data_IF_387049343665
#
_entry.id   IF_387049343665
#
_cell.length_a   1.000
_cell.length_b   1.000
_cell.length_c   1.000
_cell.angle_alpha   90.00
_cell.angle_beta   90.00
_cell.angle_gamma   90.00
#
_symmetry.space_group_name_H-M   'P 1'
#
loop_
_entity.id
_entity.type
_entity.pdbx_description
1 polymer ?
#
# COMPACT_ATOMS: atom_id res chain seq x y z
N UNK A 1 -31.95 -12.86 -21.20
CA UNK A 1 -31.46 -12.36 -20.18
C UNK A 1 -29.92 -11.83 -20.45
N UNK A 2 -30.09 -10.41 -20.24
CA UNK A 2 -29.46 -9.56 -20.55
C UNK A 2 -27.73 -9.69 -20.09
N UNK A 3 -26.14 -9.45 -20.84
CA UNK A 3 -25.32 -9.79 -20.15
C UNK A 3 -24.72 -8.90 -18.97
N UNK A 4 -26.08 -7.74 -18.57
CA UNK A 4 -26.14 -6.75 -17.09
C UNK A 4 -26.44 -7.89 -16.35
N UNK A 5 -27.58 -8.57 -15.99
CA UNK A 5 -28.27 -9.02 -15.05
C UNK A 5 -26.53 -10.10 -14.62
N UNK A 6 -25.97 -10.57 -15.01
CA UNK A 6 -25.06 -11.84 -14.97
C UNK A 6 -24.00 -11.12 -14.33
N UNK A 7 -23.32 -10.15 -14.88
CA UNK A 7 -22.51 -9.12 -13.77
C UNK A 7 -22.71 -8.69 -12.66
N UNK A 8 -24.07 -7.63 -12.66
CA UNK A 8 -25.12 -7.85 -10.97
C UNK A 8 -24.53 -8.83 -10.49
N UNK A 9 -25.08 -10.11 -10.85
CA UNK A 9 -25.17 -11.43 -9.64
C UNK A 9 -23.76 -11.60 -9.16
N UNK A 10 -22.70 -11.75 -10.33
CA UNK A 10 -21.46 -12.10 -9.97
C UNK A 10 -20.98 -10.96 -8.92
N UNK A 11 -21.00 -9.81 -9.52
CA UNK A 11 -21.02 -8.84 -8.21
C UNK A 11 -20.96 -9.05 -6.58
N UNK A 12 -22.70 -9.36 -6.38
CA UNK A 12 -22.72 -9.53 -5.36
C UNK A 12 -22.69 -10.27 -4.98
N UNK A 13 -22.14 -11.87 -5.32
CA UNK A 13 -21.86 -13.01 -4.79
C UNK A 13 -20.05 -12.77 -4.54
N UNK A 14 -19.46 -11.79 -5.11
CA UNK A 14 -17.99 -11.58 -4.90
C UNK A 14 -17.56 -10.94 -3.09
N UNK A 15 -18.70 -9.84 -3.30
CA UNK A 15 -19.03 -8.74 -2.26
C UNK A 15 -19.60 -9.82 -1.12
N UNK A 16 -20.49 -10.48 -1.27
CA UNK A 16 -20.88 -11.68 -0.30
C UNK A 16 -19.81 -12.40 0.36
N UNK A 17 -18.80 -13.16 -0.61
CA UNK A 17 -17.50 -13.63 -0.13
C UNK A 17 -16.60 -13.10 0.35
N UNK A 18 -16.33 -11.86 -0.09
CA UNK A 18 -15.52 -11.07 0.39
C UNK A 18 -16.01 -10.51 2.23
N UNK A 19 -17.12 -10.02 2.36
CA UNK A 19 -17.63 -9.80 3.56
C UNK A 19 -17.75 -10.74 4.71
N UNK A 20 -17.62 -12.22 4.11
CA UNK A 20 -17.86 -13.27 4.89
C UNK A 20 -16.23 -13.24 5.46
N UNK A 21 -15.69 -13.70 4.44
CA UNK A 21 -13.72 -13.59 4.83
C UNK A 21 -13.14 -12.19 5.97
N UNK A 22 -14.06 -11.10 5.70
CA UNK A 22 -13.60 -10.20 7.09
C UNK A 22 -14.58 -10.25 8.22
N UNK A 23 -15.57 -10.75 7.70
CA UNK A 23 -16.24 -11.03 9.28
C UNK A 23 -15.45 -12.25 9.97
N UNK A 24 -14.76 -13.46 9.02
CA UNK A 24 -13.86 -14.80 9.37
C UNK A 24 -12.89 -14.23 10.52
N UNK A 25 -12.32 -13.73 9.36
CA UNK A 25 -10.96 -12.90 10.02
C UNK A 25 -11.48 -12.09 11.10
N UNK A 26 -12.24 -10.99 11.39
CA UNK A 26 -12.48 -11.00 12.89
C UNK A 26 -12.97 -11.83 13.98
N UNK A 27 -13.67 -12.89 13.42
CA UNK A 27 -14.08 -13.90 14.36
C UNK A 27 -12.94 -14.85 15.16
N UNK A 28 -11.86 -15.09 13.79
CA UNK A 28 -10.52 -15.19 13.91
C UNK A 28 -9.81 -15.31 15.38
N UNK A 29 -9.98 -16.13 16.59
CA UNK A 29 -8.93 -15.53 17.70
C UNK A 29 -7.68 -15.56 17.27
N UNK A 30 -7.21 -14.33 17.54
CA UNK A 30 -5.64 -13.81 17.83
C UNK A 30 -4.98 -12.95 16.64
N UNK A 31 -5.89 -12.30 15.92
CA UNK A 31 -5.18 -11.35 15.01
C UNK A 31 -5.93 -9.53 15.57
N UNK A 32 -5.76 -9.24 17.04
CA UNK A 32 -5.38 -7.79 17.26
C UNK A 32 -4.22 -7.31 17.86
N UNK A 33 -3.33 -6.67 16.79
CA UNK A 33 -2.14 -6.65 17.04
C UNK A 33 -2.09 -5.22 18.34
N UNK A 34 -1.10 -6.08 19.28
CA UNK A 34 -0.80 -5.62 20.38
C UNK A 34 -1.66 -5.91 22.25
N UNK A 35 -2.00 -6.44 21.99
CA UNK A 35 -3.11 -7.28 22.90
C UNK A 35 -3.33 -8.80 23.49
N UNK A 36 -2.61 -9.35 24.25
CA UNK A 36 -3.38 -10.72 24.22
C UNK A 36 -4.09 -10.94 25.13
N UNK A 37 -5.35 -11.19 24.49
CA UNK A 37 -6.48 -11.50 25.47
C UNK A 37 -6.81 -13.02 25.14
N UNK A 38 -6.96 -13.27 26.02
CA UNK A 38 -7.09 -14.90 26.27
C UNK A 38 -7.96 -15.33 25.37
N UNK A 39 -7.70 -16.29 24.54
CA UNK A 39 -8.76 -16.83 23.35
C UNK A 39 -9.45 -17.94 24.00
N UNK A 40 -10.72 -17.62 24.51
CA UNK A 40 -11.64 -18.23 24.54
C UNK A 40 -12.86 -17.72 25.02
N UNK A 41 -13.18 -17.14 25.95
CA UNK A 41 -14.79 -16.62 26.68
C UNK A 41 -15.22 -15.62 26.64
N UNK A 42 -14.89 -14.41 25.61
CA UNK A 42 -15.58 -12.93 25.70
C UNK A 42 -16.08 -12.93 24.38
N UNK A 43 -15.84 -13.82 23.44
CA UNK A 43 -16.15 -13.56 21.57
C UNK A 43 -17.47 -14.13 21.49
N UNK A 44 -17.73 -15.54 22.00
CA UNK A 44 -18.57 -16.38 21.92
C UNK A 44 -20.16 -15.93 22.29
N UNK A 45 -20.42 -15.26 23.46
CA UNK A 45 -21.45 -14.68 24.19
C UNK A 45 -22.38 -13.56 22.77
N UNK A 46 -21.11 -12.63 22.69
CA UNK A 46 -21.80 -11.44 21.77
C UNK A 46 -22.24 -11.79 20.29
N UNK A 47 -21.26 -13.05 19.75
CA UNK A 47 -21.82 -13.64 18.80
C UNK A 47 -23.36 -14.31 18.72
N UNK A 48 -22.90 -14.85 19.79
CA UNK A 48 -24.55 -15.85 20.03
C UNK A 48 -25.52 -15.16 20.49
N UNK A 49 -25.68 -13.81 21.12
CA UNK A 49 -26.67 -12.51 21.18
C UNK A 49 -26.98 -11.54 20.06
N UNK A 50 -25.96 -11.18 18.95
CA UNK A 50 -26.14 -11.06 17.78
C UNK A 50 -27.10 -11.98 17.10
N UNK A 51 -26.80 -13.41 16.80
CA UNK A 51 -27.26 -14.27 15.95
C UNK A 51 -28.96 -14.32 16.74
N UNK A 52 -29.07 -14.44 18.22
CA UNK A 52 -30.74 -14.57 18.67
C UNK A 52 -31.28 -13.54 18.62
N UNK A 53 -30.61 -12.02 18.46
CA UNK A 53 -31.17 -11.00 18.06
C UNK A 53 -31.55 -11.02 16.54
N UNK A 54 -31.08 -11.77 15.70
CA UNK A 54 -31.10 -11.30 14.18
C UNK A 54 -32.24 -12.20 14.03
N UNK A 55 -32.19 -13.59 15.19
CA UNK A 55 -33.67 -14.73 14.83
C UNK A 55 -34.79 -13.71 15.51
N UNK A 56 -34.89 -13.28 16.62
CA UNK A 56 -36.02 -12.66 17.38
C UNK A 56 -36.17 -11.31 16.24
N UNK A 57 -35.78 -10.30 15.78
CA UNK A 57 -36.04 -9.35 14.80
C UNK A 57 -36.66 -10.35 13.39
N UNK A 58 -36.66 -10.84 12.92
CA UNK A 58 -37.64 -11.90 11.79
C UNK A 58 -38.85 -12.48 12.59
N UNK A 59 -38.69 -12.65 13.56
CA UNK A 59 -39.94 -13.58 14.45
C UNK A 59 -40.98 -12.02 14.66
N UNK A 60 -40.39 -10.59 15.37
CA UNK A 60 -41.30 -10.05 15.71
C UNK A 60 -41.49 -9.13 15.01
N UNK A 61 -40.55 -8.67 14.08
CA UNK A 61 -40.37 -7.30 13.29
C UNK A 61 -40.24 -7.93 11.57
N UNK A 62 -40.87 -8.73 10.96
CA UNK A 62 -40.83 -9.20 9.65
C UNK A 62 -40.66 -7.62 8.94
N UNK A 63 -41.42 -6.61 9.31
CA UNK A 63 -41.04 -5.20 8.30
C UNK A 63 -39.57 -4.99 8.49
N UNK A 64 -38.70 -5.00 9.37
CA UNK A 64 -37.35 -4.88 9.45
C UNK A 64 -36.30 -5.32 8.51
N UNK A 65 -36.80 -7.05 8.04
CA UNK A 65 -36.15 -7.54 6.94
C UNK A 65 -36.07 -7.23 6.09
N UNK A 66 -36.79 -6.19 5.21
CA UNK A 66 -36.81 -5.36 3.94
C UNK A 66 -35.68 -4.41 4.27
N UNK A 67 -35.80 -3.42 4.98
CA UNK A 67 -34.36 -2.49 5.21
C UNK A 67 -33.10 -3.22 5.62
N UNK A 68 -33.00 -4.37 6.53
CA UNK A 68 -31.99 -5.19 6.47
C UNK A 68 -31.62 -5.81 5.22
N UNK A 69 -31.97 -6.34 4.92
CA UNK A 69 -31.61 -6.98 3.16
C UNK A 69 -31.64 -5.94 1.97
N UNK A 70 -31.87 -4.53 2.18
CA UNK A 70 -31.13 -3.92 1.31
C UNK A 70 -30.21 -2.88 1.59
N UNK A 71 -30.17 -2.73 2.75
CA UNK A 71 -28.85 -2.70 3.48
C UNK A 71 -27.63 -3.43 3.72
N UNK A 72 -28.26 -4.93 3.13
CA UNK A 72 -27.05 -5.79 3.39
C UNK A 72 -26.72 -5.96 1.55
N UNK A 73 -27.78 -6.30 0.54
CA UNK A 73 -27.62 -5.92 -0.73
C UNK A 73 -26.71 -4.77 -1.00
N UNK A 74 -26.76 -3.22 -0.66
CA UNK A 74 -26.14 -2.35 -0.79
C UNK A 74 -24.36 -2.49 -0.32
N UNK A 75 -24.55 -3.41 1.23
CA UNK A 75 -22.95 -3.71 1.73
C UNK A 75 -22.60 -4.56 0.78
N UNK A 76 -22.82 -5.42 0.00
CA UNK A 76 -22.70 -6.70 -0.81
C UNK A 76 -22.20 -6.07 -2.62
N UNK A 77 -22.81 -5.06 -2.95
CA UNK A 77 -22.61 -4.36 -4.13
C UNK A 77 -21.74 -3.82 -3.53
N UNK A 78 -21.49 -2.65 -2.36
CA UNK A 78 -19.83 -1.86 -2.40
C UNK A 78 -19.24 -2.69 -1.83
N UNK A 79 -18.85 -3.91 -1.56
CA UNK A 79 -17.75 -4.71 -1.03
C UNK A 79 -17.36 -5.09 -2.78
N UNK A 80 -18.19 -5.80 -3.52
CA UNK A 80 -17.75 -6.11 -4.85
C UNK A 80 -17.44 -5.34 -5.99
N UNK A 81 -17.78 -3.79 -5.80
CA UNK A 81 -17.63 -2.92 -6.26
C UNK A 81 -15.72 -2.16 -6.28
N UNK A 82 -15.47 -2.67 -5.80
CA UNK A 82 -14.34 -2.72 -5.23
C UNK A 82 -13.71 -3.61 -6.39
N UNK A 83 -12.68 -2.84 -7.77
CA UNK A 83 -12.34 -4.17 -8.17
C UNK A 83 -11.07 -4.55 -7.70
N UNK A 84 -10.93 -6.00 -7.35
CA UNK A 84 -9.84 -6.40 -6.24
C UNK A 84 -8.71 -5.95 -7.66
N UNK A 85 -7.80 -5.30 -6.79
CA UNK A 85 -6.88 -3.88 -7.85
C UNK A 85 -6.10 -5.20 -8.01
N UNK A 86 -5.87 -5.87 -9.52
CA UNK A 86 -4.38 -6.12 -10.01
C UNK A 86 -3.40 -5.29 -10.05
N UNK A 87 -3.25 -5.40 -8.59
CA UNK A 87 -2.21 -3.93 -7.92
C UNK A 87 -1.87 -2.75 -8.76
N UNK A 88 -2.32 -2.27 -9.93
CA UNK A 88 -1.75 -1.26 -11.08
C UNK A 88 -2.45 0.06 -11.41
N UNK A 89 -3.84 0.12 -11.45
CA UNK A 89 -4.38 1.22 -12.45
C UNK A 89 -5.30 2.10 -11.35
N UNK A 90 -5.71 1.98 -10.17
CA UNK A 90 -6.45 2.86 -9.62
C UNK A 90 -6.22 3.39 -8.41
N UNK A 91 -5.07 4.43 -8.74
CA UNK A 91 -4.54 5.64 -7.69
C UNK A 91 -6.03 6.40 -8.17
N UNK A 92 -6.53 6.19 -7.64
CA UNK A 92 -7.40 7.35 -7.12
C UNK A 92 -6.21 8.45 -6.70
N UNK A 93 -7.16 9.50 -8.15
CA UNK A 93 -6.12 10.61 -8.06
C UNK A 93 -5.75 11.66 -6.88
N UNK A 94 -5.47 11.29 -5.54
CA UNK A 94 -4.40 12.20 -4.80
C UNK A 94 -2.98 12.33 -5.53
N UNK A 95 -3.37 14.19 -5.94
CA UNK A 95 -2.74 15.34 -6.82
C UNK A 95 -1.23 14.18 -6.18
N UNK A 96 0.02 13.80 -6.81
CA UNK A 96 1.62 13.89 -6.18
C UNK A 96 1.94 14.37 -5.52
N UNK A 97 1.69 15.94 -5.43
CA UNK A 97 1.71 17.01 -4.72
C UNK A 97 1.13 16.67 -3.16
N UNK A 98 0.11 16.27 -2.80
CA UNK A 98 -0.72 15.75 -1.56
C UNK A 98 0.27 14.54 -1.18
N UNK A 99 0.31 13.27 -1.92
CA UNK A 99 1.21 12.34 -1.57
C UNK A 99 2.54 13.09 -0.86
N UNK A 100 3.22 13.64 -1.66
CA UNK A 100 4.50 13.99 -1.34
C UNK A 100 4.30 15.07 0.01
N UNK A 101 3.45 16.06 0.12
CA UNK A 101 3.06 16.84 1.63
C UNK A 101 2.82 15.50 2.70
N UNK A 102 2.20 14.89 2.23
CA UNK A 102 1.96 13.68 3.54
C UNK A 102 3.35 13.02 4.34
N UNK A 103 4.10 12.49 3.10
CA UNK A 103 5.53 12.30 3.26
C UNK A 103 6.51 13.30 3.97
N UNK A 104 6.63 14.61 3.72
CA UNK A 104 7.23 15.56 4.20
C UNK A 104 6.89 16.11 5.29
N UNK A 105 5.51 16.03 5.42
CA UNK A 105 5.24 16.30 7.21
C UNK A 105 5.35 15.38 7.84
N UNK A 106 5.24 13.83 7.61
CA UNK A 106 5.75 13.17 8.22
C UNK A 106 7.14 12.99 8.94
N UNK A 107 7.54 12.96 7.75
CA UNK A 107 9.14 13.43 8.11
C UNK A 107 9.45 14.56 9.24
N UNK A 108 9.00 15.89 9.21
CA UNK A 108 9.46 16.36 10.21
C UNK A 108 8.83 16.35 11.54
N UNK A 109 7.50 15.47 11.81
CA UNK A 109 7.13 14.67 12.86
C UNK A 109 8.46 13.79 13.09
N UNK A 110 9.19 13.16 12.47
CA UNK A 110 10.24 12.11 12.81
C UNK A 110 11.01 12.83 12.86
N UNK A 111 11.66 13.89 12.59
CA UNK A 111 12.89 14.47 12.90
C UNK A 111 12.18 15.16 14.11
N UNK A 112 11.47 15.57 14.89
CA UNK A 112 11.00 16.37 16.01
C UNK A 112 12.13 17.86 15.87
N UNK A 113 12.38 18.18 17.23
CA UNK A 113 13.21 19.44 17.40
C UNK A 113 14.05 18.95 16.83
N UNK A 114 15.10 18.01 16.36
CA UNK A 114 16.46 18.11 15.96
C UNK A 114 16.94 18.46 14.39
N UNK A 115 17.87 18.84 14.28
CA UNK A 115 18.58 19.94 13.01
C UNK A 115 18.09 18.81 12.06
N UNK A 116 18.08 17.07 11.89
CA UNK A 116 17.86 16.32 10.82
C UNK A 116 17.59 14.99 11.67
N UNK A 117 17.44 14.00 10.48
CA UNK A 117 17.52 12.58 11.27
C UNK A 117 18.42 11.78 9.64
N UNK A 118 19.50 11.16 10.60
CA UNK A 118 20.09 9.87 9.75
C UNK A 118 19.63 9.00 8.54
N UNK A 119 20.45 8.78 7.49
CA UNK A 119 19.19 7.91 6.75
C UNK A 119 18.93 6.05 7.67
N UNK A 120 20.32 5.43 8.38
CA UNK A 120 20.04 4.06 8.84
C UNK A 120 18.43 4.05 9.61
N UNK A 121 18.52 5.18 10.89
CA UNK A 121 16.74 4.95 11.81
C UNK A 121 15.89 5.37 10.70
N UNK A 122 16.17 6.56 9.89
CA UNK A 122 14.77 6.95 9.01
C UNK A 122 14.64 6.21 8.28
N UNK A 123 15.08 4.67 7.51
CA UNK A 123 14.70 3.59 6.75
C UNK A 123 14.28 2.78 7.95
N UNK A 124 14.91 2.63 9.11
CA UNK A 124 13.92 1.65 9.88
C UNK A 124 12.89 1.99 10.02
N UNK A 125 12.14 3.47 10.27
CA UNK A 125 11.28 3.43 10.49
C UNK A 125 10.16 3.73 9.01
N UNK A 126 10.66 3.83 8.11
CA UNK A 126 9.69 3.42 6.78
C UNK A 126 9.35 2.31 6.74
N UNK A 127 10.23 1.04 7.11
CA UNK A 127 9.86 -0.10 6.87
C UNK A 127 8.87 -0.92 7.63
N UNK A 128 9.26 0.34 8.94
CA UNK A 128 7.39 0.05 9.46
C UNK A 128 6.26 0.37 9.01
N UNK A 129 6.32 1.02 7.93
CA UNK A 129 5.12 1.17 7.42
C UNK A 129 4.71 -0.05 6.46
N UNK A 130 3.55 -0.45 5.76
CA UNK A 130 3.39 -1.37 5.19
C UNK A 130 3.48 -1.37 3.73
N UNK A 131 3.23 -0.56 3.04
CA UNK A 131 3.99 0.48 1.49
C UNK A 131 5.38 0.66 1.85
N UNK A 132 5.94 0.26 2.13
CA UNK A 132 7.85 0.28 2.26
C UNK A 132 8.39 -0.90 2.95
N UNK A 133 7.56 -1.52 3.43
CA UNK A 133 8.00 -2.69 4.13
C UNK A 133 9.44 -3.42 3.20
N UNK A 134 8.81 -3.43 2.01
CA UNK A 134 9.23 -4.31 0.95
C UNK A 134 10.49 -3.66 0.51
N UNK A 135 10.97 -2.15 0.56
CA UNK A 135 11.92 -1.78 -0.49
C UNK A 135 12.85 -2.10 0.43
N UNK A 136 14.10 -2.25 -0.21
CA UNK A 136 15.91 -2.14 0.22
C UNK A 136 16.57 -0.73 0.14
N UNK A 137 17.19 -0.54 0.99
CA UNK A 137 17.99 0.56 0.99
C UNK A 137 17.80 1.70 -0.16
N UNK A 138 18.67 1.40 -1.16
CA UNK A 138 19.03 1.67 -2.51
C UNK A 138 17.58 2.40 -3.18
N UNK A 139 16.21 1.21 -3.16
CA UNK A 139 15.17 1.63 -3.48
C UNK A 139 14.41 2.95 -2.25
N UNK A 140 14.64 3.13 -0.75
CA UNK A 140 13.93 3.61 -0.29
C UNK A 140 14.77 5.10 -0.15
N UNK A 141 16.22 5.25 -0.90
CA UNK A 141 17.10 6.48 -1.34
C UNK A 141 16.48 6.79 -2.29
N UNK A 142 15.95 6.09 -3.92
CA UNK A 142 15.26 6.56 -5.03
C UNK A 142 14.20 6.91 -4.63
N UNK A 143 13.28 6.31 -3.44
CA UNK A 143 11.97 7.37 -3.01
C UNK A 143 11.96 8.29 -2.59
N UNK A 144 13.09 8.38 -2.10
CA UNK A 144 13.12 10.04 -1.12
C UNK A 144 13.40 10.85 -2.13
N UNK A 145 14.66 10.70 -3.16
CA UNK A 145 14.86 11.22 -4.05
C UNK A 145 13.72 11.53 -5.88
N UNK A 146 12.58 10.67 -5.28
CA UNK A 146 11.68 10.63 -6.41
C UNK A 146 10.71 11.85 -5.71
N UNK A 147 10.79 12.16 -4.55
CA UNK A 147 10.03 13.07 -3.86
C UNK A 147 10.57 14.19 -3.65
N UNK A 148 11.85 14.79 -4.60
CA UNK A 148 12.63 15.85 -3.91
C UNK A 148 13.49 15.79 -2.69
N UNK A 149 13.73 14.70 -2.03
CA UNK A 149 14.17 14.94 -0.48
C UNK A 149 15.61 15.04 -0.15
N UNK A 150 16.30 15.91 -0.47
CA UNK A 150 17.67 16.18 -0.35
C UNK A 150 18.20 15.12 0.70
N UNK A 151 19.37 14.19 0.16
CA UNK A 151 20.26 13.49 1.13
C UNK A 151 21.67 14.13 0.94
N UNK A 152 21.86 14.29 2.20
CA UNK A 152 23.10 15.16 2.62
C UNK A 152 24.49 13.77 3.23
N UNK A 153 25.26 14.15 2.58
CA UNK A 153 26.43 12.81 3.04
C UNK A 153 27.06 12.79 4.14
N UNK A 154 27.19 14.33 5.20
CA UNK A 154 27.75 14.75 5.99
C UNK A 154 27.02 15.69 6.85
N UNK A 155 25.90 14.48 7.52
CA UNK A 155 25.40 15.37 8.82
C UNK A 155 25.77 15.35 9.94
N UNK A 156 25.53 16.14 10.99
CA UNK A 156 25.84 16.40 12.34
C UNK A 156 24.56 16.05 13.00
N UNK A 157 24.08 15.13 13.27
CA UNK A 157 23.01 15.04 14.39
C UNK A 157 23.76 14.36 15.63
N UNK A 158 22.88 15.55 16.77
CA UNK A 158 23.14 14.87 18.51
C UNK A 158 24.57 14.47 18.64
N UNK A 159 25.67 15.41 18.12
CA UNK A 159 26.85 14.97 18.32
C UNK A 159 27.71 14.07 17.36
N UNK A 160 26.53 13.27 16.87
CA UNK A 160 27.18 12.22 15.58
C UNK A 160 27.88 12.74 14.07
N UNK A 161 28.71 13.39 13.75
CA UNK A 161 29.25 14.01 11.88
C UNK A 161 29.45 12.69 11.60
N UNK A 162 29.60 13.24 9.95
CA UNK A 162 29.81 12.26 9.07
C UNK A 162 28.97 11.88 8.91
N UNK A 163 27.63 11.36 8.96
CA UNK A 163 26.62 10.28 8.35
C UNK A 163 25.47 10.85 7.93
N UNK A 164 25.57 10.26 6.50
CA UNK A 164 24.45 10.90 5.73
C UNK A 164 23.12 10.79 6.67
N UNK A 165 22.37 12.08 5.97
CA UNK A 165 20.57 12.27 6.55
C UNK A 165 20.34 13.26 5.51
N UNK A 166 18.81 13.53 6.46
CA UNK A 166 18.17 14.64 5.80
C UNK A 166 18.20 15.67 6.69
N UNK A 167 17.96 16.63 6.47
CA UNK A 167 18.41 18.22 7.08
C UNK A 167 16.41 18.48 7.63
N UNK A 168 16.47 19.04 8.78
CA UNK A 168 14.62 19.77 8.70
C UNK A 168 14.75 20.62 7.66
N UNK A 169 15.66 22.04 8.33
CA UNK A 169 15.54 23.42 6.65
C UNK A 169 15.64 22.33 5.79
N UNK A 170 16.04 21.70 5.17
CA UNK A 170 15.37 21.04 3.83
C UNK A 170 14.08 20.84 3.50
N UNK A 171 13.56 19.67 3.81
CA UNK A 171 11.92 19.67 4.47
C UNK A 171 10.83 20.13 4.69
N UNK A 172 11.26 21.34 5.65
CA UNK A 172 10.77 22.92 5.98
C UNK A 172 10.32 23.65 4.57
N UNK A 173 11.65 23.66 3.59
CA UNK A 173 12.00 24.09 2.52
C UNK A 173 10.75 23.49 1.73
N UNK A 174 11.12 22.16 1.27
CA UNK A 174 10.24 21.66 0.34
C UNK A 174 8.52 21.91 0.80
N UNK A 175 8.01 22.17 1.68
CA UNK A 175 7.03 21.79 2.22
C UNK A 175 6.38 23.44 1.75
N UNK A 176 7.16 24.68 2.03
CA UNK A 176 6.94 25.82 1.70
C UNK A 176 7.07 26.50 0.48
N UNK A 177 7.96 25.56 -0.49
CA UNK A 177 7.96 25.78 -1.83
C UNK A 177 6.46 25.20 -2.26
N UNK A 178 6.00 26.05 -3.18
CA UNK A 178 4.90 26.03 -3.97
C UNK A 178 5.40 24.93 -5.12
N UNK A 179 4.72 23.44 -5.28
CA UNK A 179 5.28 22.65 -6.48
C UNK A 179 5.05 23.68 -7.86
N UNK A 180 6.36 23.21 -8.70
CA UNK A 180 6.52 23.80 -10.06
C UNK A 180 5.12 23.34 -10.89
N UNK A 181 4.30 24.13 -11.43
CA UNK A 181 3.42 23.82 -12.17
C UNK A 181 3.63 22.79 -13.55
N UNK A 182 3.79 21.58 -13.18
CA UNK A 182 4.19 20.58 -14.43
C UNK A 182 5.16 19.10 -13.97
N UNK A 183 5.00 18.75 -12.90
CA UNK A 183 5.42 17.93 -12.41
C UNK A 183 4.13 16.80 -12.63
N UNK A 184 4.06 16.61 -13.90
CA UNK A 184 3.50 14.93 -14.58
C UNK A 184 4.63 14.06 -13.70
N UNK A 185 4.09 13.28 -12.54
CA UNK A 185 4.62 11.95 -12.53
C UNK A 185 4.95 11.29 -13.71
N UNK A 186 6.35 10.93 -13.62
CA UNK A 186 7.10 10.22 -15.18
C UNK A 186 5.78 9.13 -14.46
N UNK A 187 5.13 8.88 -15.43
CA UNK A 187 4.22 7.08 -15.49
C UNK A 187 5.14 6.34 -15.50
N UNK A 188 5.09 5.48 -14.86
CA UNK A 188 5.69 3.87 -15.06
C UNK A 188 5.79 3.83 -16.40
N UNK A 189 6.43 4.27 -17.23
CA UNK A 189 6.33 3.76 -18.46
C UNK A 189 7.29 2.08 -18.24
N UNK A 190 6.90 1.78 -17.98
CA UNK A 190 7.35 0.01 -17.48
C UNK A 190 8.18 -0.64 -18.89
N UNK A 191 9.18 -0.20 -19.12
CA UNK A 191 10.15 -0.81 -20.05
C UNK A 191 10.22 -2.03 -20.34
N UNK A 192 9.10 -2.23 -20.93
CA UNK A 192 8.70 -4.12 -21.15
C UNK A 192 9.13 -3.94 -22.69
N UNK A 193 10.66 -4.25 -23.22
CA UNK A 193 11.16 -4.45 -24.12
C UNK A 193 12.49 -4.62 -24.56
N UNK A 194 13.22 -5.78 -23.52
CA UNK A 194 14.45 -6.63 -23.85
C UNK A 194 14.72 -6.95 -25.28
N UNK A 195 14.84 -5.95 -26.36
CA UNK A 195 14.93 -6.84 -27.65
C UNK A 195 16.40 -6.26 -28.62
N UNK A 196 16.77 -6.89 -29.05
CA UNK A 196 18.70 -6.35 -29.81
C UNK A 196 19.57 -6.09 -28.87
N UNK A 197 20.24 -6.92 -28.46
CA UNK A 197 21.76 -7.11 -28.28
C UNK A 197 22.09 -8.94 -28.53
N UNK A 198 21.33 -9.31 -29.62
CA UNK A 198 22.53 -10.79 -29.94
C UNK A 198 22.69 -10.77 -31.58
N UNK A 199 23.87 -9.93 -31.55
CA UNK A 199 24.19 -10.92 -32.94
C UNK A 199 25.75 -10.94 -32.42
N UNK A 200 26.35 -11.42 -31.43
CA UNK A 200 27.66 -11.84 -31.34
C UNK A 200 28.23 -12.49 -32.15
N UNK A 201 29.86 -12.12 -32.56
CA UNK A 201 30.70 -12.90 -32.57
C UNK A 201 30.61 -13.95 -33.25
N UNK A 202 30.48 -13.82 -34.64
CA UNK A 202 31.06 -14.95 -35.54
C UNK A 202 33.00 -15.29 -35.51
N UNK A 203 32.83 -16.27 -34.52
CA UNK A 203 34.48 -16.23 -33.83
C UNK A 203 35.37 -17.06 -35.27
N UNK A 204 36.20 -16.48 -35.06
CA UNK A 204 37.23 -16.79 -36.09
C UNK A 204 37.63 -18.18 -35.33
N UNK A 205 38.11 -19.62 -35.81
CA UNK A 205 38.35 -20.86 -35.16
C UNK A 205 38.39 -21.46 -36.55
N UNK A 206 39.06 -21.33 -37.12
CA UNK A 206 40.10 -23.07 -37.16
C UNK A 206 41.29 -22.60 -38.22
N UNK A 207 42.65 -22.66 -37.40
CA UNK A 207 43.76 -23.19 -37.73
C UNK A 207 43.93 -24.37 -38.58
N UNK A 208 44.91 -24.45 -39.95
CA UNK A 208 45.41 -25.59 -40.63
C UNK A 208 45.20 -27.02 -40.67
N UNK A 209 45.24 -27.48 -41.51
CA UNK A 209 45.84 -28.81 -41.56
C UNK A 209 45.94 -29.26 -42.65
N UNK A 210 47.14 -29.66 -43.46
CA UNK A 210 47.77 -30.72 -44.56
C UNK A 210 48.46 -30.48 -45.73
N UNK A 211 49.82 -30.67 -44.86
CA UNK A 211 50.92 -30.99 -46.01
C UNK A 211 50.60 -32.12 -47.23
N UNK A 212 50.89 -32.00 -48.08
CA UNK A 212 51.37 -33.11 -49.25
C UNK A 212 51.86 -32.64 -50.61
#
# INVERSE_FOLDING_TARGET
MTAWHRRAADRLADGHAELWAALGDWAAPGRLPGHRVPPGLVRSPAVLGLAWAALATAHYAPALMWPATTLYAAACWRAGAWPQDDGQERAETVPCAARRRVLLRWLLAEIGQANGIHLRPLYARLRDRPALAHLSDPELRAALAHYGVPVERSLTVAGVAGRSGVRRAAVEQLLNASPPPGESCPSQATESGPDQRSSRAESGEREGLKSA
#
